data_IF_607751395033
#
_entry.id   IF_607751395033
#
_cell.length_a   1.000
_cell.length_b   1.000
_cell.length_c   1.000
_cell.angle_alpha   90.00
_cell.angle_beta   90.00
_cell.angle_gamma   90.00
#
_symmetry.space_group_name_H-M   'P 1'
#
loop_
_entity.id
_entity.type
_entity.pdbx_description
1 polymer ?
#
# COMPACT_ATOMS: atom_id res chain seq x y z
N UNK A 1 16.25 24.29 18.30
CA UNK A 1 16.32 22.93 19.63
C UNK A 1 14.65 23.74 20.02
N UNK A 2 13.58 22.35 19.73
CA UNK A 2 12.56 22.31 20.06
C UNK A 2 11.78 20.93 20.31
N UNK A 3 12.19 19.96 21.29
CA UNK A 3 11.39 19.07 21.52
C UNK A 3 9.84 19.64 21.91
N UNK A 4 8.99 18.92 20.79
CA UNK A 4 7.62 19.07 21.57
C UNK A 4 7.24 17.86 22.65
N UNK A 5 6.68 18.21 23.48
CA UNK A 5 6.36 18.04 24.58
C UNK A 5 5.57 17.25 24.43
N UNK A 6 5.65 15.43 24.06
CA UNK A 6 4.40 14.72 23.67
C UNK A 6 3.09 14.49 25.11
N UNK A 7 3.41 15.31 26.54
CA UNK A 7 2.25 15.46 27.21
C UNK A 7 1.66 17.00 27.61
N UNK A 8 1.17 17.73 26.90
CA UNK A 8 0.56 19.00 26.64
C UNK A 8 -0.82 18.78 27.03
N UNK A 9 -1.44 18.77 28.00
CA UNK A 9 -3.10 18.54 28.12
C UNK A 9 -4.10 19.22 26.80
N UNK A 10 -3.53 20.48 26.94
CA UNK A 10 -4.12 21.47 26.44
C UNK A 10 -3.80 21.13 24.20
N UNK A 11 -3.36 20.03 24.05
CA UNK A 11 -3.00 19.69 22.72
C UNK A 11 -4.30 19.62 21.95
N UNK A 12 -4.61 20.10 20.84
CA UNK A 12 -6.14 19.96 20.67
C UNK A 12 -6.06 18.32 19.99
N UNK A 13 -7.26 17.64 20.56
CA UNK A 13 -8.16 16.66 20.46
C UNK A 13 -7.65 16.43 19.08
N UNK A 14 -6.98 15.57 17.57
CA UNK A 14 -7.15 15.75 16.76
C UNK A 14 -8.34 15.13 15.97
N UNK A 15 -9.03 15.40 14.85
CA UNK A 15 -10.21 15.22 14.98
C UNK A 15 -10.19 13.72 14.19
N UNK A 16 -11.46 13.01 14.89
CA UNK A 16 -11.88 11.92 14.88
C UNK A 16 -12.24 11.56 13.25
N UNK A 17 -11.61 11.87 12.03
CA UNK A 17 -11.68 11.62 10.72
C UNK A 17 -10.69 10.57 9.88
N UNK A 18 -11.39 9.64 9.40
CA UNK A 18 -10.86 8.83 8.84
C UNK A 18 -9.60 9.01 8.06
N UNK A 19 -10.23 10.22 6.98
CA UNK A 19 -9.45 10.89 6.14
C UNK A 19 -7.95 11.45 6.97
N UNK A 20 -8.38 11.92 7.85
CA UNK A 20 -7.48 12.59 8.60
C UNK A 20 -5.75 11.75 9.23
N UNK A 21 -6.25 10.56 9.64
CA UNK A 21 -5.85 9.22 9.93
C UNK A 21 -4.60 9.23 8.74
N UNK A 22 -5.66 8.76 7.64
CA UNK A 22 -4.65 8.00 6.00
C UNK A 22 -3.59 9.84 5.59
N UNK A 23 -3.95 10.58 6.08
CA UNK A 23 -3.42 12.00 5.62
C UNK A 23 -2.03 12.10 6.63
N UNK A 24 -2.44 12.13 8.00
CA UNK A 24 -1.37 12.74 8.93
C UNK A 24 -0.21 11.71 9.18
N UNK A 25 -0.29 10.67 8.72
CA UNK A 25 1.03 9.62 8.96
C UNK A 25 2.40 10.58 8.01
N UNK A 26 3.52 9.76 8.83
CA UNK A 26 4.91 10.20 8.16
C UNK A 26 5.38 9.21 7.11
N UNK A 27 5.88 9.75 6.50
CA UNK A 27 6.53 8.80 5.45
C UNK A 27 7.33 7.47 6.20
N UNK A 28 8.38 8.20 7.46
CA UNK A 28 8.89 6.52 8.25
C UNK A 28 7.78 5.99 8.14
N UNK A 29 6.73 6.07 8.66
CA UNK A 29 5.49 5.40 9.27
C UNK A 29 4.99 4.27 8.51
N UNK A 30 4.93 5.21 7.02
CA UNK A 30 4.20 4.13 5.92
C UNK A 30 5.36 3.40 5.48
N UNK A 31 6.83 3.75 5.48
CA UNK A 31 7.87 2.95 5.43
C UNK A 31 7.65 1.51 6.16
N UNK A 32 7.81 1.72 7.67
CA UNK A 32 7.69 0.70 8.64
C UNK A 32 6.61 -0.13 7.93
N UNK A 33 5.23 0.21 8.48
CA UNK A 33 3.78 -0.42 7.73
C UNK A 33 4.42 -1.38 6.37
N UNK A 34 5.33 -0.49 5.62
CA UNK A 34 5.47 -1.50 4.51
C UNK A 34 6.21 -2.67 5.00
N UNK A 35 7.67 -2.25 5.18
CA UNK A 35 8.08 -3.66 5.57
C UNK A 35 7.47 -4.71 6.20
N UNK A 36 6.85 -4.66 7.63
CA UNK A 36 6.18 -5.19 8.32
C UNK A 36 5.50 -6.35 7.57
N UNK A 37 4.13 -5.34 6.12
CA UNK A 37 3.69 -6.03 5.21
C UNK A 37 4.31 -7.10 4.48
N UNK A 38 5.52 -6.55 4.03
CA UNK A 38 6.41 -7.46 3.11
C UNK A 38 6.90 -8.63 4.38
N UNK A 39 6.94 -8.78 5.28
CA UNK A 39 7.91 -9.70 6.12
C UNK A 39 6.43 -10.03 6.63
N UNK A 40 5.62 -10.35 6.90
CA UNK A 40 4.81 -11.01 7.21
C UNK A 40 3.49 -11.39 5.56
N UNK A 41 4.09 -11.26 4.23
CA UNK A 41 3.66 -12.24 3.11
C UNK A 41 4.57 -13.20 2.93
N UNK A 42 5.83 -12.96 3.54
CA UNK A 42 6.36 -13.93 3.08
C UNK A 42 6.53 -15.15 1.74
N UNK A 43 6.59 -14.12 0.65
CA UNK A 43 6.50 -14.99 -0.55
C UNK A 43 7.74 -15.18 -1.34
N UNK A 44 7.83 -16.18 -1.82
CA UNK A 44 9.09 -16.25 -2.68
C UNK A 44 9.59 -16.12 -3.90
N UNK A 45 8.28 -16.09 -4.72
CA UNK A 45 8.52 -15.54 -6.50
C UNK A 45 7.64 -14.37 -6.38
N UNK A 46 6.84 -13.85 -5.47
CA UNK A 46 6.66 -12.49 -5.65
C UNK A 46 7.37 -11.82 -5.88
N UNK A 47 8.14 -11.20 -6.60
CA UNK A 47 8.74 -9.53 -6.25
C UNK A 47 8.20 -8.43 -5.54
N UNK A 48 8.70 -8.25 -3.96
CA UNK A 48 8.28 -7.21 -3.64
C UNK A 48 9.03 -6.10 -3.52
N UNK A 49 9.03 -4.79 -3.56
CA UNK A 49 9.79 -3.87 -3.45
C UNK A 49 9.05 -2.41 -2.77
N UNK A 50 9.47 -1.71 -1.64
CA UNK A 50 9.02 -0.81 -1.04
C UNK A 50 9.64 0.43 -1.78
N UNK A 51 8.72 1.21 -2.39
CA UNK A 51 8.74 2.69 -3.41
C UNK A 51 8.47 3.78 -2.28
N UNK A 52 9.32 5.05 -2.66
CA UNK A 52 8.85 5.94 -2.43
C UNK A 52 8.03 6.20 -3.47
N UNK A 53 6.48 7.75 -3.19
CA UNK A 53 5.53 8.06 -4.16
C UNK A 53 5.40 9.29 -3.72
N UNK A 54 4.65 9.80 -4.36
CA UNK A 54 3.67 10.99 -4.16
C UNK A 54 2.12 10.69 -4.18
N UNK A 55 1.52 11.07 -3.22
CA UNK A 55 0.02 11.08 -3.36
C UNK A 55 -0.77 12.73 -3.51
N UNK A 56 -1.42 12.49 -4.41
CA UNK A 56 -1.80 13.91 -4.98
C UNK A 56 -3.52 13.91 -3.91
N UNK A 57 -3.83 15.12 -3.37
CA UNK A 57 -5.11 15.41 -2.51
C UNK A 57 -5.69 16.43 -3.02
N UNK A 58 -6.87 16.54 -3.21
CA UNK A 58 -7.80 17.49 -3.72
C UNK A 58 -8.80 16.78 -4.80
N UNK A 59 -10.19 17.55 -4.41
CA UNK A 59 -11.14 16.87 -5.66
C UNK A 59 -11.26 17.10 -6.69
N UNK A 60 -11.99 16.62 -7.75
CA UNK A 60 -12.12 17.13 -9.22
C UNK A 60 -11.23 17.11 -10.02
N UNK A 61 -10.59 18.02 -11.15
CA UNK A 61 -9.67 17.75 -12.12
C UNK A 61 -8.36 18.82 -11.48
N UNK A 62 -8.35 19.35 -10.77
CA UNK A 62 -6.97 20.16 -9.70
C UNK A 62 -6.74 19.56 -8.76
N UNK A 63 -5.85 18.54 -8.83
CA UNK A 63 -4.86 17.75 -7.51
C UNK A 63 -4.04 19.27 -6.97
N UNK A 64 -4.34 19.62 -5.65
CA UNK A 64 -3.90 20.84 -4.84
C UNK A 64 -2.78 20.62 -4.09
N UNK A 65 -2.42 19.37 -3.32
CA UNK A 65 -1.62 19.25 -2.53
C UNK A 65 -0.59 17.54 -3.15
N UNK A 66 0.56 17.55 -2.87
CA UNK A 66 1.38 16.82 -2.99
C UNK A 66 1.56 16.28 -1.64
N UNK A 67 1.70 15.02 -1.15
CA UNK A 67 2.40 14.71 -0.32
C UNK A 67 3.05 13.15 -0.43
N UNK A 68 4.38 13.30 0.54
CA UNK A 68 5.35 12.36 0.44
C UNK A 68 4.78 10.89 1.01
N UNK A 69 4.42 9.93 0.27
CA UNK A 69 4.48 8.66 0.69
C UNK A 69 5.14 7.53 -0.01
N UNK A 70 4.33 6.00 0.80
CA UNK A 70 5.40 5.00 0.28
C UNK A 70 4.05 3.73 -0.55
N UNK A 71 4.42 2.97 -1.36
CA UNK A 71 4.05 2.13 -2.05
C UNK A 71 4.43 0.56 -2.48
N UNK A 72 3.57 -0.26 -1.74
CA UNK A 72 3.89 -1.43 -2.16
C UNK A 72 4.23 -1.93 -3.68
N UNK A 73 5.33 -2.18 -4.34
CA UNK A 73 4.79 -2.30 -5.80
C UNK A 73 5.70 -3.83 -5.58
N UNK A 74 4.67 -4.94 -6.96
CA UNK A 74 3.75 -5.91 -6.53
C UNK A 74 4.55 -6.26 -8.41
N UNK A 75 5.45 -7.87 -8.14
CA UNK A 75 5.79 -7.43 -9.65
C UNK A 75 5.97 -9.37 -9.40
N UNK A 76 5.57 -9.93 -10.21
CA UNK A 76 6.03 -11.69 -10.72
C UNK A 76 6.15 -11.92 -12.23
N UNK A 77 7.14 -12.56 -11.91
CA UNK A 77 7.84 -12.81 -13.48
C UNK A 77 7.52 -13.54 -14.35
N UNK A 78 7.33 -13.00 -15.54
CA UNK A 78 6.53 -13.27 -16.65
C UNK A 78 4.80 -12.87 -16.59
N UNK A 79 4.73 -12.15 -15.41
CA UNK A 79 2.95 -11.58 -15.27
C UNK A 79 2.85 -10.23 -15.50
N UNK A 80 2.15 -10.03 -16.16
CA UNK A 80 1.86 -8.34 -16.57
C UNK A 80 1.25 -7.42 -15.67
N UNK A 81 0.98 -6.42 -15.05
CA UNK A 81 0.91 -5.80 -14.32
C UNK A 81 -0.78 -5.69 -14.12
N UNK A 82 -1.41 -5.25 -15.47
CA UNK A 82 -2.46 -5.79 -15.64
C UNK A 82 -3.50 -6.93 -14.97
N UNK A 83 -2.95 -8.07 -14.83
CA UNK A 83 -3.11 -9.43 -14.66
C UNK A 83 -3.25 -9.52 -13.25
N UNK A 84 -2.14 -8.98 -12.17
CA UNK A 84 -1.78 -8.88 -11.10
C UNK A 84 -2.71 -7.75 -10.64
N UNK A 85 -3.40 -6.93 -11.59
CA UNK A 85 -3.95 -5.96 -10.74
C UNK A 85 -5.72 -6.26 -10.83
N UNK A 86 -5.73 -7.36 -11.92
CA UNK A 86 -7.26 -7.86 -12.01
C UNK A 86 -7.36 -9.02 -10.91
N UNK A 87 -6.61 -9.88 -10.35
CA UNK A 87 -5.99 -10.55 -9.54
C UNK A 87 -6.35 -9.95 -8.26
N UNK A 88 -5.92 -8.65 -7.41
CA UNK A 88 -6.06 -8.40 -6.49
C UNK A 88 -7.60 -7.81 -6.68
N UNK A 89 -8.32 -6.77 -7.39
CA UNK A 89 -9.73 -6.71 -7.40
C UNK A 89 -10.48 -8.14 -7.21
N UNK A 90 -10.16 -9.20 -7.54
CA UNK A 90 -10.60 -10.35 -7.33
C UNK A 90 -11.04 -11.01 -5.70
N UNK A 91 -9.94 -10.38 -5.24
CA UNK A 91 -9.67 -10.88 -3.63
C UNK A 91 -10.77 -10.76 -2.66
N UNK A 92 -11.00 -10.89 -1.44
CA UNK A 92 -11.88 -11.08 -0.81
C UNK A 92 -11.74 -10.62 0.77
N UNK A 93 -11.34 -9.27 1.02
CA UNK A 93 -12.21 -8.53 0.19
C UNK A 93 -11.26 -7.62 -0.90
N UNK A 94 -11.94 -7.25 -1.66
CA UNK A 94 -10.90 -6.72 -3.19
C UNK A 94 -9.84 -5.45 -2.70
N UNK A 95 -8.87 -5.69 -3.09
CA UNK A 95 -7.72 -5.04 -3.02
C UNK A 95 -7.54 -4.06 -4.23
N UNK A 96 -7.44 -2.76 -4.54
CA UNK A 96 -7.19 -1.85 -5.46
C UNK A 96 -5.98 -1.27 -5.40
N UNK A 97 -5.22 -1.88 -6.37
CA UNK A 97 -4.07 -0.83 -6.16
C UNK A 97 -4.14 -0.02 -7.67
N UNK A 98 -2.78 0.35 -8.10
CA UNK A 98 -2.64 1.07 -9.58
C UNK A 98 -1.45 0.58 -10.24
N UNK A 99 -1.65 0.73 -11.86
CA UNK A 99 -0.37 0.38 -12.53
C UNK A 99 0.52 1.48 -12.90
N UNK A 100 1.44 1.80 -12.86
CA UNK A 100 2.56 2.89 -13.37
C UNK A 100 4.07 2.19 -13.67
N UNK A 101 4.60 2.84 -14.27
CA UNK A 101 5.67 2.32 -15.02
C UNK A 101 6.10 0.69 -14.97
N UNK A 102 4.71 0.50 -15.63
CA UNK A 102 5.03 -1.05 -15.59
C UNK A 102 5.33 -2.22 -14.80
N UNK A 103 4.38 -1.29 -13.17
CA UNK A 103 4.20 -2.04 -12.45
C UNK A 103 2.74 -2.12 -11.56
N UNK A 104 2.66 -2.87 -10.79
CA UNK A 104 1.37 -2.94 -9.91
C UNK A 104 1.49 -2.42 -8.52
N UNK A 105 1.13 -1.37 -8.29
CA UNK A 105 1.40 -0.65 -6.78
C UNK A 105 0.42 -0.26 -5.73
N UNK A 106 0.56 -0.79 -4.51
CA UNK A 106 -0.47 -0.03 -3.42
C UNK A 106 0.28 0.87 -2.76
N UNK A 107 -0.88 2.22 -3.05
CA UNK A 107 -0.19 2.93 -1.90
C UNK A 107 -0.76 3.10 -0.38
N UNK A 108 0.34 2.98 0.69
CA UNK A 108 0.16 3.34 2.02
C UNK A 108 -0.75 4.22 2.46
N UNK A 109 -1.10 5.50 1.72
CA UNK A 109 -1.65 6.44 2.30
C UNK A 109 -3.17 6.09 1.79
N UNK A 110 -3.62 5.43 1.06
CA UNK A 110 -4.84 4.87 1.00
C UNK A 110 -5.39 3.69 2.06
N UNK A 111 -4.69 2.85 2.84
CA UNK A 111 -4.83 2.23 3.31
C UNK A 111 -4.70 2.03 4.74
N UNK A 112 -5.49 2.13 5.46
CA UNK A 112 -5.92 2.00 7.32
C UNK A 112 -5.06 1.36 7.41
N UNK A 113 -4.46 0.96 9.06
CA UNK A 113 -3.15 0.59 9.36
C UNK A 113 -3.68 -0.80 10.03
N UNK A 114 -5.10 -0.82 10.30
CA UNK A 114 -5.72 -2.26 10.37
C UNK A 114 -6.18 -2.81 9.25
N UNK A 115 -5.79 -2.75 8.07
CA UNK A 115 -5.89 -3.77 6.43
C UNK A 115 -4.51 -4.36 6.62
N UNK A 116 -3.34 -3.94 6.99
CA UNK A 116 -2.15 -4.04 6.82
C UNK A 116 -2.05 -5.65 6.93
N UNK A 117 -2.81 -6.73 7.84
CA UNK A 117 -2.56 -7.97 7.60
C UNK A 117 -3.53 -8.40 6.50
N UNK A 118 -4.44 -7.69 5.69
CA UNK A 118 -5.20 -8.16 4.94
C UNK A 118 -4.66 -7.97 3.92
N UNK A 119 -3.81 -6.78 3.45
CA UNK A 119 -2.98 -6.69 2.43
C UNK A 119 -1.71 -7.77 2.07
N UNK A 120 -1.15 -8.55 3.38
CA UNK A 120 -0.51 -9.44 3.72
C UNK A 120 -0.75 -10.70 2.61
N UNK A 121 -1.80 -10.87 3.64
CA UNK A 121 -2.89 -11.88 2.98
C UNK A 121 -3.44 -12.20 1.44
N UNK A 122 -3.86 -10.88 0.80
CA UNK A 122 -4.40 -10.86 -0.45
C UNK A 122 -2.69 -10.99 -1.25
N UNK A 123 -1.79 -10.45 -0.97
CA UNK A 123 -0.42 -10.86 -1.52
C UNK A 123 0.46 -12.25 -1.54
N UNK A 124 0.06 -12.93 -0.34
CA UNK A 124 0.22 -14.49 -0.29
C UNK A 124 -0.78 -15.16 -1.18
N UNK A 125 -1.85 -14.63 -1.16
CA UNK A 125 -3.20 -15.87 -2.25
C UNK A 125 -2.69 -15.50 -3.54
N UNK A 126 -2.50 -14.19 -3.94
CA UNK A 126 -2.08 -13.96 -5.24
C UNK A 126 -0.82 -14.39 -5.60
N UNK A 127 -0.18 -14.86 -4.94
CA UNK A 127 1.61 -16.10 -5.49
C UNK A 127 0.94 -16.95 -5.65
N UNK A 128 0.01 -17.96 -4.58
CA UNK A 128 -0.47 -19.46 -4.85
C UNK A 128 -0.95 -19.28 -5.97
N UNK A 129 -1.96 -18.20 -6.31
CA UNK A 129 -3.16 -17.94 -7.59
C UNK A 129 -2.58 -18.27 -9.32
N UNK A 130 -1.49 -17.13 -8.85
CA UNK A 130 -0.95 -16.88 -10.62
C UNK A 130 0.58 -17.83 -10.83
N UNK A 131 0.81 -18.26 -9.65
CA UNK A 131 2.18 -19.32 -9.64
C UNK A 131 1.25 -20.54 -10.41
N UNK A 132 0.34 -20.80 -9.53
CA UNK A 132 -0.38 -22.40 -10.06
C UNK A 132 -0.87 -22.35 -11.82
N UNK A 133 -0.77 -20.84 -11.75
CA UNK A 133 -1.63 -20.80 -13.59
C UNK A 133 -0.21 -20.98 -14.29
N UNK A 134 0.97 -20.28 -13.97
CA UNK A 134 2.10 -20.30 -14.55
C UNK A 134 2.59 -21.84 -15.08
N UNK A 135 2.65 -22.27 -14.15
CA UNK A 135 2.64 -23.60 -14.04
C UNK A 135 1.99 -24.40 -15.03
N UNK A 136 0.96 -24.51 -15.11
CA UNK A 136 -0.28 -25.24 -16.03
C UNK A 136 0.13 -24.92 -17.48
N UNK A 137 0.46 -23.42 -17.82
CA UNK A 137 0.36 -22.97 -19.14
C UNK A 137 1.96 -23.07 -19.80
N UNK A 138 3.17 -23.73 -19.33
CA UNK A 138 4.47 -24.07 -19.49
C UNK A 138 4.42 -25.65 -19.56
#
# INVERSE_FOLDING_TARGET
KHLESKNDPESPKLPDLPAYELLSQSRQNLKDRADAILKASNCRTVDLNIIETDSEVGGGTMPRTRMASIAIEVSIQSIKPDTIARSFRECHPPVIGYVQQGSFRLNLRTIFSDQDETISACIQQIEEKLVLRSSKEA
#
